data_IF_991541264917
#
_entry.id   IF_991541264917
#
_cell.length_a   1.000
_cell.length_b   1.000
_cell.length_c   1.000
_cell.angle_alpha   90.00
_cell.angle_beta   90.00
_cell.angle_gamma   90.00
#
_symmetry.space_group_name_H-M   'P 1'
#
loop_
_entity.id
_entity.type
_entity.pdbx_description
1 polymer ?
#
# COMPACT_ATOMS: atom_id res chain seq x y z
N UNK A 1 -13.45 -13.30 28.36
CA UNK A 1 -12.13 -13.03 27.48
C UNK A 1 -11.88 -11.76 26.95
N UNK A 2 -11.35 -10.74 28.10
CA UNK A 2 -11.25 -9.31 27.90
C UNK A 2 -10.08 -8.99 26.33
N UNK A 3 -11.07 -9.04 25.50
CA UNK A 3 -9.89 -8.15 24.03
C UNK A 3 -9.68 -7.08 24.23
N UNK A 4 -8.74 -6.72 24.97
CA UNK A 4 -7.99 -5.21 25.44
C UNK A 4 -7.65 -4.48 23.69
N UNK A 5 -8.49 -3.98 23.42
CA UNK A 5 -8.09 -3.11 22.24
C UNK A 5 -7.52 -2.02 22.73
N UNK A 6 -6.21 -2.18 21.98
CA UNK A 6 -4.97 -1.12 22.34
C UNK A 6 -5.56 -0.06 21.24
N UNK A 7 -5.72 1.31 22.02
CA UNK A 7 -5.91 2.74 21.31
C UNK A 7 -4.72 3.67 20.85
N UNK A 8 -4.59 4.25 20.27
CA UNK A 8 -3.59 5.38 20.01
C UNK A 8 -4.09 6.60 19.67
N UNK A 9 -3.20 7.46 20.51
CA UNK A 9 -4.48 8.91 20.08
C UNK A 9 -2.93 9.47 19.57
N UNK A 10 -3.56 9.81 18.45
CA UNK A 10 -2.69 10.37 16.82
C UNK A 10 -3.45 11.83 16.69
N UNK A 11 -2.86 12.68 16.12
CA UNK A 11 -3.90 14.42 16.33
C UNK A 11 -4.67 14.48 17.10
N UNK A 12 -4.76 14.46 18.14
CA UNK A 12 -5.98 14.96 18.93
C UNK A 12 -7.29 13.49 18.38
N UNK A 13 -7.18 12.64 17.88
CA UNK A 13 -7.88 11.43 17.79
C UNK A 13 -7.46 10.26 18.03
N UNK A 14 -8.56 9.35 18.68
CA UNK A 14 -8.01 8.02 18.92
C UNK A 14 -8.26 7.05 17.55
N UNK A 15 -7.37 6.46 17.34
CA UNK A 15 -7.19 5.64 16.10
C UNK A 15 -6.81 4.48 16.33
N UNK A 16 -7.55 3.51 16.37
CA UNK A 16 -7.28 1.91 16.03
C UNK A 16 -5.82 1.44 15.13
N UNK A 17 -5.50 0.57 16.42
CA UNK A 17 -4.08 0.14 15.82
C UNK A 17 -4.41 -0.73 14.79
N UNK A 18 -5.31 -1.35 14.21
CA UNK A 18 -6.03 -1.91 13.02
C UNK A 18 -5.93 -0.83 11.75
N UNK A 19 -6.78 0.09 12.51
CA UNK A 19 -6.95 1.07 11.19
C UNK A 19 -5.19 1.67 10.67
N UNK A 20 -4.47 2.25 11.64
CA UNK A 20 -3.33 2.60 11.61
C UNK A 20 -2.39 1.50 10.80
N UNK A 21 -2.70 0.33 11.12
CA UNK A 21 -1.89 -0.69 10.20
C UNK A 21 -1.92 -0.46 8.93
N UNK A 22 -3.73 -0.69 8.58
CA UNK A 22 -3.73 -1.02 7.65
C UNK A 22 -3.72 0.16 6.38
N UNK A 23 -3.80 1.92 6.93
CA UNK A 23 -3.31 2.67 6.44
C UNK A 23 -1.75 2.19 6.05
N UNK A 24 -0.86 2.12 6.87
CA UNK A 24 0.81 1.82 6.53
C UNK A 24 0.86 0.68 5.64
N UNK A 25 -0.11 0.08 5.48
CA UNK A 25 0.23 -1.38 4.65
C UNK A 25 -0.18 -0.70 2.76
N UNK A 26 -1.45 0.05 3.28
CA UNK A 26 -2.38 0.94 1.65
C UNK A 26 -0.90 1.39 0.87
N UNK A 27 -0.29 2.73 1.98
CA UNK A 27 0.93 3.50 1.72
C UNK A 27 2.06 2.80 1.17
N UNK A 28 2.42 1.36 1.55
CA UNK A 28 3.29 0.84 1.58
C UNK A 28 2.87 0.17 -0.21
N UNK A 29 1.82 -0.39 -0.21
CA UNK A 29 1.94 -0.73 -1.35
C UNK A 29 1.36 -0.05 -2.60
N UNK A 30 1.22 1.31 -2.37
CA UNK A 30 1.10 2.44 -3.37
C UNK A 30 2.69 2.60 -3.46
N UNK A 31 3.63 2.68 -2.73
CA UNK A 31 5.08 2.73 -2.99
C UNK A 31 5.96 1.81 -3.86
N UNK A 32 5.48 0.02 -4.13
CA UNK A 32 5.50 -1.14 -4.36
C UNK A 32 5.37 -0.74 -5.92
N UNK A 33 3.72 -0.25 -5.83
CA UNK A 33 3.62 0.12 -7.33
C UNK A 33 4.20 1.30 -8.03
N UNK A 34 4.56 2.44 -7.59
CA UNK A 34 5.76 2.99 -7.86
C UNK A 34 6.83 3.04 -8.40
N UNK A 35 7.32 1.85 -7.58
CA UNK A 35 8.80 1.48 -7.51
C UNK A 35 8.76 0.20 -8.94
N UNK A 36 7.47 -0.62 -9.01
CA UNK A 36 7.20 -1.37 -9.88
C UNK A 36 7.31 -1.13 -11.34
N UNK A 37 6.25 0.35 -11.51
CA UNK A 37 6.13 0.94 -12.70
C UNK A 37 7.57 1.72 -13.11
N UNK A 38 8.48 1.89 -12.04
CA UNK A 38 9.77 2.70 -12.38
C UNK A 38 10.93 1.51 -12.67
N UNK A 39 10.54 0.61 -12.52
CA UNK A 39 11.16 -0.98 -12.88
C UNK A 39 10.90 -1.26 -14.50
N UNK A 40 9.55 -1.07 -14.44
CA UNK A 40 8.92 -1.59 -16.50
C UNK A 40 10.04 -0.59 -16.92
N UNK A 41 9.89 0.83 -16.72
CA UNK A 41 10.86 1.69 -17.49
C UNK A 41 12.19 1.58 -17.79
N UNK A 42 12.81 1.13 -16.31
CA UNK A 42 14.11 0.93 -16.76
C UNK A 42 14.58 0.03 -17.12
N UNK A 43 13.84 -1.47 -17.61
CA UNK A 43 13.65 -2.31 -18.42
C UNK A 43 13.65 -2.30 -19.63
N UNK A 44 12.60 -1.68 -20.24
CA UNK A 44 12.18 -0.64 -21.63
C UNK A 44 13.82 -0.06 -22.10
N UNK A 45 14.21 0.66 -21.03
CA UNK A 45 15.24 1.69 -21.57
C UNK A 45 16.85 0.40 -21.57
N UNK A 46 16.61 -0.49 -20.96
CA UNK A 46 17.58 -1.41 -21.00
C UNK A 46 17.34 -2.36 -22.58
N UNK A 47 16.15 -2.60 -23.08
CA UNK A 47 15.96 -3.35 -24.04
C UNK A 47 16.38 -2.01 -25.27
N UNK A 48 16.27 -1.40 -24.90
CA UNK A 48 16.74 0.04 -25.59
C UNK A 48 18.08 0.14 -26.53
N UNK A 49 18.54 0.08 -25.14
CA UNK A 49 20.31 -0.19 -24.89
C UNK A 49 21.30 -1.10 -25.48
N UNK A 50 20.17 -2.23 -25.44
CA UNK A 50 20.64 -3.42 -26.23
C UNK A 50 20.43 -3.81 -27.86
N UNK A 51 19.32 -3.38 -27.83
CA UNK A 51 18.67 -3.00 -29.45
C UNK A 51 20.18 -2.37 -30.28
N UNK A 52 20.21 -1.59 -29.53
CA UNK A 52 21.43 -0.53 -30.63
C UNK A 52 22.76 -1.00 -29.89
N UNK A 53 23.12 -1.56 -28.92
CA UNK A 53 24.35 -2.58 -28.57
C UNK A 53 23.93 -4.03 -28.16
N UNK A 54 24.18 -5.21 -29.16
CA UNK A 54 24.18 -6.04 -28.36
C UNK A 54 24.94 -6.66 -27.53
N UNK A 55 25.87 -6.42 -27.55
CA UNK A 55 27.14 -6.69 -26.59
C UNK A 55 26.84 -6.84 -25.21
N UNK A 56 25.85 -5.78 -24.67
CA UNK A 56 24.90 -5.56 -23.82
C UNK A 56 24.24 -6.49 -23.04
N UNK A 57 23.53 -7.36 -23.50
CA UNK A 57 22.74 -8.04 -23.73
C UNK A 57 22.76 -9.29 -21.82
N UNK A 58 24.21 -9.83 -22.09
CA UNK A 58 24.89 -10.54 -20.80
C UNK A 58 24.79 -9.56 -19.45
N UNK A 59 25.66 -8.44 -19.89
CA UNK A 59 25.25 -7.11 -18.84
C UNK A 59 23.99 -7.05 -18.13
N UNK A 60 22.97 -6.60 -18.81
CA UNK A 60 22.01 -6.28 -18.10
C UNK A 60 20.59 -7.48 -17.88
N UNK A 61 20.81 -8.38 -18.87
CA UNK A 61 20.03 -9.64 -18.65
C UNK A 61 20.60 -11.22 -18.70
N UNK A 62 21.74 -11.22 -18.18
CA UNK A 62 22.29 -12.94 -17.91
C UNK A 62 21.70 -13.62 -17.34
N UNK A 63 21.01 -13.13 -16.59
CA UNK A 63 20.24 -13.82 -15.51
C UNK A 63 19.40 -14.19 -15.93
N UNK A 64 18.26 -13.57 -16.60
CA UNK A 64 16.91 -13.56 -17.18
C UNK A 64 16.58 -14.69 -17.87
N UNK A 65 17.79 -14.45 -19.29
CA UNK A 65 17.25 -15.36 -20.23
C UNK A 65 17.96 -16.63 -20.15
N UNK A 66 17.53 -17.81 -20.03
CA UNK A 66 18.06 -18.58 -19.93
C UNK A 66 18.99 -19.47 -21.11
N UNK A 67 19.80 -19.02 -21.86
CA UNK A 67 20.27 -19.14 -22.88
C UNK A 67 21.63 -18.89 -22.98
N UNK A 68 22.33 -20.32 -23.03
CA UNK A 68 23.62 -20.63 -23.37
C UNK A 68 24.72 -19.82 -24.52
N UNK A 69 24.11 -19.13 -25.05
CA UNK A 69 24.75 -18.25 -26.52
C UNK A 69 24.73 -17.10 -26.22
N UNK A 70 26.25 -16.61 -26.01
CA UNK A 70 27.12 -15.51 -25.91
C UNK A 70 27.47 -14.27 -26.79
N UNK A 71 26.20 -14.98 -28.45
CA UNK A 71 26.69 -14.36 -29.02
C UNK A 71 25.57 -14.52 -30.26
N UNK A 72 23.99 -13.89 -30.01
CA UNK A 72 22.71 -14.07 -30.91
C UNK A 72 22.21 -12.78 -30.69
N UNK A 73 21.77 -12.67 -31.65
CA UNK A 73 20.73 -11.07 -31.88
C UNK A 73 20.01 -11.10 -30.80
N UNK A 74 19.34 -10.32 -30.12
CA UNK A 74 18.63 -9.92 -29.13
C UNK A 74 17.44 -9.69 -30.00
N UNK A 75 16.52 -10.84 -30.07
CA UNK A 75 14.91 -11.45 -30.82
C UNK A 75 13.97 -10.72 -30.00
N UNK A 76 12.52 -10.42 -30.73
CA UNK A 76 11.85 -10.03 -30.53
C UNK A 76 10.97 -10.55 -28.94
N UNK A 77 10.83 -12.03 -28.99
CA UNK A 77 10.80 -12.73 -28.33
C UNK A 77 11.22 -12.59 -27.02
N UNK A 78 12.16 -12.51 -27.06
CA UNK A 78 13.28 -11.65 -25.45
C UNK A 78 12.97 -10.26 -24.71
N UNK A 79 12.50 -9.66 -25.78
CA UNK A 79 12.10 -8.40 -25.37
C UNK A 79 10.36 -8.64 -24.37
N UNK A 80 9.96 -9.50 -25.12
CA UNK A 80 8.23 -10.05 -24.05
C UNK A 80 8.63 -11.00 -22.70
N UNK A 81 9.88 -11.78 -23.14
CA UNK A 81 10.51 -12.79 -21.67
C UNK A 81 11.03 -11.89 -20.90
N UNK A 82 11.52 -10.77 -20.77
CA UNK A 82 11.91 -9.76 -19.99
C UNK A 82 11.47 -8.99 -19.35
N UNK A 83 10.05 -8.57 -20.07
CA UNK A 83 8.93 -7.33 -19.76
C UNK A 83 7.98 -7.91 -18.80
N UNK A 84 7.95 -9.86 -19.30
CA UNK A 84 6.95 -10.01 -18.26
C UNK A 84 7.08 -10.28 -17.14
N UNK A 85 8.17 -10.08 -16.60
CA UNK A 85 8.08 -10.41 -14.69
C UNK A 85 7.88 -8.84 -14.03
N UNK A 86 8.75 -7.82 -14.69
CA UNK A 86 8.47 -6.35 -14.28
C UNK A 86 7.03 -6.00 -14.35
N UNK A 87 6.06 -6.47 -15.51
CA UNK A 87 4.75 -6.04 -15.66
C UNK A 87 4.03 -7.30 -14.98
N UNK A 88 4.65 -8.36 -14.24
CA UNK A 88 3.29 -8.97 -13.21
C UNK A 88 3.47 -8.84 -12.33
N UNK A 89 4.89 -7.85 -11.80
CA UNK A 89 5.37 -7.65 -10.47
C UNK A 89 4.00 -5.73 -10.09
N UNK A 90 4.31 -5.50 -11.58
CA UNK A 90 3.20 -4.09 -11.66
C UNK A 90 1.82 -4.87 -11.28
N UNK A 91 1.29 -5.50 -11.61
CA UNK A 91 0.13 -6.01 -11.90
C UNK A 91 -0.20 -6.64 -10.46
N UNK A 92 0.73 -7.56 -9.76
CA UNK A 92 0.57 -7.37 -8.26
C UNK A 92 0.60 -6.66 -7.60
N UNK A 93 1.30 -6.02 -7.69
CA UNK A 93 1.10 -4.98 -6.10
C UNK A 93 -0.38 -3.78 -6.77
N UNK A 94 -0.69 -3.39 -8.03
CA UNK A 94 -1.43 -3.37 -8.22
C UNK A 94 -3.05 -3.79 -7.54
N UNK A 95 -2.56 -5.39 -8.07
CA UNK A 95 -4.15 -6.43 -7.02
C UNK A 95 -4.00 -6.25 -5.56
N UNK A 96 -2.83 -5.73 -5.17
CA UNK A 96 -2.55 -6.13 -3.51
C UNK A 96 -3.31 -4.45 -3.05
N UNK A 97 -3.11 -3.41 -3.94
CA UNK A 97 -3.29 -2.31 -3.77
C UNK A 97 -5.06 -2.34 -3.94
N UNK A 98 -5.14 -2.95 -4.46
CA UNK A 98 -7.16 -2.71 -5.28
C UNK A 98 -8.07 -3.51 -3.71
N UNK A 99 -7.45 -4.42 -3.61
CA UNK A 99 -7.32 -5.49 -2.41
C UNK A 99 -7.32 -4.53 -0.77
N UNK A 100 -6.17 -3.77 -0.83
CA UNK A 100 -6.62 -3.43 0.17
C UNK A 100 -7.03 -1.93 0.49
N UNK A 101 -7.60 -1.93 -0.24
CA UNK A 101 -8.66 -0.31 -0.21
C UNK A 101 -9.81 -1.00 -0.06
N UNK A 102 -10.35 -1.94 -0.70
CA UNK A 102 -11.67 -2.41 -0.57
C UNK A 102 -11.45 -3.38 1.16
N UNK A 103 -10.35 -3.87 1.87
CA UNK A 103 -10.33 -3.90 3.22
C UNK A 103 -10.32 -2.63 4.00
N UNK A 104 -10.14 -1.85 3.54
CA UNK A 104 -9.87 -0.33 4.23
C UNK A 104 -10.66 0.30 4.56
N UNK A 105 -11.58 0.11 3.26
CA UNK A 105 -13.69 0.50 2.95
C UNK A 105 -14.04 -0.29 3.86
N UNK A 106 -14.14 -1.61 4.11
CA UNK A 106 -15.07 -2.76 4.89
C UNK A 106 -14.82 -2.66 5.83
N UNK A 107 -13.89 -1.88 6.55
CA UNK A 107 -13.20 -1.61 7.85
C UNK A 107 -13.71 -0.56 8.69
N UNK A 108 -14.66 0.54 8.07
CA UNK A 108 -15.84 1.34 8.46
C UNK A 108 -16.75 0.46 8.32
N UNK A 109 -17.32 -0.64 7.76
CA UNK A 109 -18.33 -1.72 7.79
C UNK A 109 -18.31 -2.73 9.31
N UNK A 110 -17.00 -2.83 9.42
CA UNK A 110 -16.82 -4.49 10.58
C UNK A 110 -17.04 -3.75 11.99
N UNK A 111 -16.43 -2.23 11.81
CA UNK A 111 -16.06 -1.78 13.49
C UNK A 111 -16.55 -0.48 13.70
N UNK A 112 -17.95 -0.37 12.73
CA UNK A 112 -18.68 0.94 13.32
C UNK A 112 -19.13 0.84 14.88
N UNK A 113 -19.11 -0.18 15.44
CA UNK A 113 -19.91 -0.58 16.71
C UNK A 113 -19.13 0.39 17.55
N UNK A 114 -17.59 0.29 17.37
CA UNK A 114 -16.48 0.35 18.45
C UNK A 114 -16.15 2.87 18.51
N UNK A 115 -16.24 2.95 17.13
CA UNK A 115 -16.72 4.38 16.93
C UNK A 115 -18.04 4.90 17.43
N UNK A 116 -19.01 4.67 17.37
CA UNK A 116 -20.13 4.82 17.99
C UNK A 116 -20.22 5.20 19.20
N UNK A 117 -19.50 4.36 20.22
CA UNK A 117 -19.68 4.35 21.60
C UNK A 117 -18.67 4.99 22.35
N UNK A 118 -17.64 5.63 21.34
CA UNK A 118 -16.66 6.81 21.53
C UNK A 118 -17.54 8.24 21.77
N UNK A 119 -18.21 8.61 20.18
CA UNK A 119 -19.12 9.69 20.17
C UNK A 119 -20.50 10.11 21.45
N UNK A 120 -20.82 8.71 21.51
CA UNK A 120 -21.81 8.59 22.63
C UNK A 120 -21.16 9.04 24.27
N UNK A 121 -20.38 8.67 24.71
CA UNK A 121 -19.29 8.85 25.71
C UNK A 121 -18.37 10.19 25.58
N UNK A 122 -18.21 11.01 24.66
CA UNK A 122 -18.12 12.50 24.44
C UNK A 122 -18.92 13.15 24.77
N UNK A 123 -20.26 13.01 23.95
CA UNK A 123 -21.03 13.44 24.05
C UNK A 123 -21.93 13.44 25.17
N UNK A 124 -22.02 12.72 26.41
CA UNK A 124 -22.42 12.72 27.51
C UNK A 124 -21.25 13.30 28.32
N UNK A 125 -20.41 13.50 28.21
CA UNK A 125 -19.04 13.87 29.41
C UNK A 125 -19.41 15.48 28.51
N UNK A 126 -19.88 15.83 27.69
CA UNK A 126 -20.20 17.44 27.51
C UNK A 126 -21.63 17.93 27.88
N UNK A 127 -22.26 17.00 28.16
CA UNK A 127 -23.41 17.17 28.51
C UNK A 127 -23.56 17.40 30.11
N UNK A 128 -22.96 16.47 30.66
CA UNK A 128 -22.37 16.70 32.54
C UNK A 128 -21.46 17.71 32.59
N UNK A 129 -20.42 18.10 31.94
CA UNK A 129 -19.94 19.32 31.70
C UNK A 129 -20.87 20.64 31.55
N UNK A 130 -21.78 21.13 30.78
CA UNK A 130 -22.49 21.64 30.39
C UNK A 130 -23.62 22.01 31.93
N UNK A 131 -24.20 21.05 32.33
CA UNK A 131 -24.91 20.48 33.63
C UNK A 131 -24.15 21.15 34.94
N UNK A 132 -23.08 20.57 34.93
CA UNK A 132 -22.09 21.40 36.15
C UNK A 132 -21.82 22.64 36.44
N UNK A 133 -21.61 23.20 35.42
CA UNK A 133 -21.39 24.74 34.48
C UNK A 133 -22.99 25.62 35.21
N UNK A 134 -23.50 25.05 34.78
CA UNK A 134 -24.75 25.97 35.16
C UNK A 134 -25.50 25.91 36.10
N UNK A 135 -25.13 24.63 37.13
CA UNK A 135 -25.41 24.32 38.76
C UNK A 135 -24.42 25.40 39.61
N UNK A 136 -22.87 25.32 38.88
CA UNK A 136 -21.96 26.42 39.40
C UNK A 136 -22.21 27.82 39.73
N UNK A 137 -23.11 28.36 38.38
CA UNK A 137 -23.30 29.88 38.07
C UNK A 137 -24.95 29.77 38.73
N UNK A 138 -25.88 29.24 39.29
CA UNK A 138 -26.85 29.55 40.00
C UNK A 138 -27.08 29.17 41.62
N UNK A 139 -25.54 28.78 41.98
CA UNK A 139 -25.25 29.43 43.58
C UNK A 139 -24.50 30.71 43.45
#
# INVERSE_FOLDING_TARGET
>A
MLRKVFWIKIAGKNMHLLKLAGAFFILGAILMVANSAYNVFVTVEKIAAVTQNPALVDQFFGYSISSSYVARDFTKEDVLGVLLAPIATLLFWMGITFLGFIFYQSGRILVPIEEYDQTISEHHKNLIRKAVAHHKRSK
#
